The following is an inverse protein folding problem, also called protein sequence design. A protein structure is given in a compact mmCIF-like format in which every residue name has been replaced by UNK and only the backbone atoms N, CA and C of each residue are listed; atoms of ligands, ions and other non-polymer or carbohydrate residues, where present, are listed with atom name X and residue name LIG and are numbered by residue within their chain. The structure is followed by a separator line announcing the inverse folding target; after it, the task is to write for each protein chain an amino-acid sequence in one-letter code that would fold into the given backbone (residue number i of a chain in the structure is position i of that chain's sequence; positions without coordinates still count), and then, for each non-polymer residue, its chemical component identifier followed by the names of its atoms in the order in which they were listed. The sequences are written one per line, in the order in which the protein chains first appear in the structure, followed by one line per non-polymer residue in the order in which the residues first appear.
data_IF_983215090448
#
_entry.id   IF_983215090448
#
_cell.length_a   1.000
_cell.length_b   1.000
_cell.length_c   1.000
_cell.angle_alpha   90.00
_cell.angle_beta   90.00
_cell.angle_gamma   90.00
#
_symmetry.space_group_name_H-M   'P 1'
#
loop_
_entity.id
_entity.type
_entity.pdbx_description
1 polymer ?
#
# COMPACT_ATOMS: atom_id res chain seq x y z
N UNK A 1 -2.94 19.95 23.15
CA UNK A 1 -3.51 20.60 22.40
C UNK A 1 -4.79 19.45 21.46
N UNK A 2 -5.93 19.53 21.87
CA UNK A 2 -7.32 18.94 20.88
C UNK A 2 -7.50 20.15 20.16
N UNK A 3 -7.22 20.04 18.91
CA UNK A 3 -7.99 20.52 17.66
C UNK A 3 -8.92 19.90 17.12
N UNK A 4 -10.33 20.55 17.19
CA UNK A 4 -11.75 20.36 17.14
C UNK A 4 -11.72 20.26 15.47
N UNK A 5 -13.08 19.01 15.26
CA UNK A 5 -13.02 18.36 14.40
C UNK A 5 -13.92 19.19 13.02
N UNK A 6 -13.00 19.67 12.25
CA UNK A 6 -13.62 20.14 11.09
C UNK A 6 -12.98 21.22 10.12
N UNK A 7 -12.13 20.85 9.37
CA UNK A 7 -11.50 21.35 8.47
C UNK A 7 -11.47 20.14 7.52
N UNK A 8 -12.42 20.45 6.85
CA UNK A 8 -12.16 19.90 5.41
C UNK A 8 -10.38 20.25 4.83
N UNK A 9 -9.55 19.17 5.63
CA UNK A 9 -8.79 19.16 4.45
C UNK A 9 -8.33 18.75 2.97
N UNK A 10 -8.21 19.91 2.27
CA UNK A 10 -7.95 20.25 0.92
C UNK A 10 -6.88 19.24 1.09
N UNK A 11 -6.13 17.77 0.65
CA UNK A 11 -5.11 17.12 0.41
C UNK A 11 -3.99 17.65 1.26
N UNK A 12 -3.89 17.24 2.10
CA UNK A 12 -2.20 17.23 2.98
C UNK A 12 -1.07 16.78 2.16
N UNK A 13 -1.79 15.87 0.88
CA UNK A 13 -0.68 15.38 0.28
C UNK A 13 -0.31 15.89 -1.23
N UNK A 14 -1.53 16.79 -1.33
CA UNK A 14 -1.08 17.50 -2.51
C UNK A 14 0.20 19.05 -2.47
N UNK A 15 0.52 18.86 -1.06
CA UNK A 15 1.73 19.98 -0.54
C UNK A 15 2.69 19.14 -0.74
N UNK A 16 2.71 17.72 -0.61
CA UNK A 16 4.20 16.82 0.03
C UNK A 16 4.67 16.98 -1.12
N UNK A 17 6.06 17.01 -1.07
CA UNK A 17 7.05 16.89 -2.36
C UNK A 17 7.77 15.70 -1.62
N UNK A 18 7.99 14.82 -2.91
CA UNK A 18 8.12 13.28 -2.71
C UNK A 18 9.75 13.10 -2.67
N UNK A 19 10.23 12.86 -2.06
CA UNK A 19 11.79 12.21 -1.83
C UNK A 19 12.05 11.24 -2.28
N UNK A 20 12.82 11.56 -3.18
CA UNK A 20 13.47 10.07 -4.21
C UNK A 20 13.87 9.25 -2.90
N UNK A 21 13.34 8.41 -3.64
CA UNK A 21 14.15 6.61 -2.47
C UNK A 21 13.43 6.47 -1.12
N UNK A 22 12.58 7.59 -0.64
CA UNK A 22 11.88 7.03 0.51
C UNK A 22 10.72 6.47 0.15
N UNK A 23 10.63 6.14 1.69
CA UNK A 23 9.24 5.04 1.61
C UNK A 23 7.61 6.15 2.29
N UNK A 24 6.69 6.26 1.93
CA UNK A 24 5.84 7.01 2.46
C UNK A 24 4.46 5.86 2.81
N UNK A 25 4.34 5.99 3.83
CA UNK A 25 3.17 5.17 4.50
C UNK A 25 1.76 6.28 4.15
N UNK A 26 0.78 5.33 3.62
CA UNK A 26 -0.83 6.03 2.94
C UNK A 26 -1.32 5.31 3.63
N UNK A 27 -2.80 5.98 4.37
CA UNK A 27 -3.86 5.42 4.83
C UNK A 27 -4.76 5.26 3.49
N UNK A 28 -5.71 4.14 4.04
CA UNK A 28 -6.81 3.73 2.77
C UNK A 28 -7.97 5.18 2.75
N UNK A 29 -8.00 5.72 3.73
CA UNK A 29 -8.84 7.33 3.82
C UNK A 29 -8.14 8.64 2.75
N UNK A 30 -6.84 8.23 2.48
CA UNK A 30 -6.28 9.62 1.91
C UNK A 30 -5.99 8.89 0.61
N UNK A 31 -6.36 7.72 0.21
CA UNK A 31 -5.37 7.43 -1.37
C UNK A 31 -6.38 7.79 -2.19
N UNK A 32 -6.59 9.63 -3.29
CA UNK A 32 -6.89 9.44 -4.05
C UNK A 32 -5.76 9.42 -5.35
N UNK A 33 -6.38 8.96 -6.20
CA UNK A 33 -5.75 9.13 -7.92
C UNK A 33 -4.73 9.45 -7.57
N UNK A 34 -4.93 10.91 -7.41
CA UNK A 34 -3.86 11.95 -8.05
C UNK A 34 -2.57 11.85 -7.15
N UNK A 35 -2.78 11.27 -5.84
CA UNK A 35 -1.77 10.72 -5.05
C UNK A 35 -0.88 9.70 -5.28
N UNK A 36 -1.45 8.69 -6.00
CA UNK A 36 -1.29 7.71 -6.87
C UNK A 36 -0.61 7.71 -7.90
N UNK A 37 -0.68 9.07 -8.81
CA UNK A 37 -0.12 9.58 -9.91
C UNK A 37 1.30 10.40 -9.79
N UNK A 38 1.16 10.94 -9.12
CA UNK A 38 2.64 11.91 -8.05
C UNK A 38 3.67 10.95 -8.12
N UNK A 39 2.95 9.69 -6.75
CA UNK A 39 4.33 8.90 -6.49
C UNK A 39 4.90 8.04 -7.88
N UNK A 40 3.86 7.86 -8.56
CA UNK A 40 4.24 7.02 -9.72
C UNK A 40 5.65 7.50 -10.76
N UNK A 41 5.49 8.66 -10.71
CA UNK A 41 6.86 9.74 -11.52
C UNK A 41 7.39 10.02 -10.64
N UNK A 42 7.95 9.94 -9.24
CA UNK A 42 9.00 10.66 -7.97
C UNK A 42 9.21 9.45 -8.08
N UNK A 43 9.85 8.12 -8.60
CA UNK A 43 11.18 7.21 -7.87
C UNK A 43 10.76 6.87 -6.77
N UNK A 44 9.62 7.19 -5.81
CA UNK A 44 9.29 6.66 -4.59
C UNK A 44 8.87 5.83 -4.27
N UNK A 45 8.80 4.81 -3.18
CA UNK A 45 8.67 3.90 -2.75
C UNK A 45 7.42 3.95 -1.38
N UNK A 46 5.95 3.07 -2.05
CA UNK A 46 4.58 3.62 -1.10
C UNK A 46 4.47 1.83 -0.52
N UNK A 47 3.70 2.63 0.63
CA UNK A 47 2.67 1.31 1.78
C UNK A 47 1.66 2.08 1.87
N UNK A 48 0.85 1.33 0.96
CA UNK A 48 -1.00 1.63 1.17
C UNK A 48 -1.77 0.63 1.98
N UNK A 49 -2.11 0.71 3.21
CA UNK A 49 -2.95 0.16 3.74
C UNK A 49 -4.11 -0.22 3.38
N UNK A 50 -4.94 -1.09 2.96
CA UNK A 50 -6.45 -1.05 2.27
C UNK A 50 -7.17 -2.03 2.93
N UNK A 51 -8.58 -2.03 2.84
CA UNK A 51 -9.55 -3.08 3.19
C UNK A 51 -9.65 -3.75 1.68
N UNK A 52 -9.60 -4.74 2.29
CA UNK A 52 -9.86 -5.92 0.79
C UNK A 52 -10.79 -4.94 -0.26
N UNK A 53 -10.40 -6.19 -1.87
CA UNK A 53 -10.75 -5.78 -2.55
C UNK A 53 -10.09 -5.10 -3.89
N UNK A 54 -8.96 -5.51 -4.11
CA UNK A 54 -8.09 -4.78 -5.55
C UNK A 54 -7.99 -6.07 -6.62
N UNK A 55 -8.69 -5.59 -7.80
CA UNK A 55 -8.84 -6.13 -9.27
C UNK A 55 -7.35 -6.33 -9.60
N UNK A 56 -6.92 -7.49 -9.44
CA UNK A 56 -5.44 -7.80 -9.86
C UNK A 56 -5.06 -8.87 -10.27
N UNK A 57 -4.48 -9.65 -11.00
CA UNK A 57 -4.25 -10.75 -11.34
C UNK A 57 -2.75 -10.88 -10.71
N UNK A 58 -2.78 -12.58 -9.95
CA UNK A 58 -1.14 -12.78 -9.73
C UNK A 58 -0.22 -13.23 -10.26
N UNK A 59 0.96 -12.50 -10.84
CA UNK A 59 2.25 -12.82 -11.33
C UNK A 59 2.81 -13.97 -10.72
N UNK A 60 3.09 -13.76 -9.10
CA UNK A 60 3.71 -14.41 -8.17
C UNK A 60 3.51 -14.49 -6.65
N UNK A 61 3.42 -15.97 -6.16
CA UNK A 61 3.17 -16.25 -4.93
C UNK A 61 4.60 -16.56 -4.16
N UNK A 62 4.50 -16.17 -2.87
CA UNK A 62 5.44 -17.16 -1.71
C UNK A 62 4.60 -17.92 -1.22
N UNK A 63 5.25 -18.85 -1.10
CA UNK A 63 5.07 -20.38 0.07
C UNK A 63 5.22 -20.88 1.23
N UNK A 64 6.62 -20.10 1.43
CA UNK A 64 7.05 -20.15 2.32
C UNK A 64 6.70 -18.82 3.31
N UNK A 65 5.24 -18.66 3.87
CA UNK A 65 5.05 -17.40 4.92
C UNK A 65 5.39 -17.72 6.07
N UNK A 66 5.66 -17.43 7.19
CA UNK A 66 5.99 -17.18 8.45
C UNK A 66 4.69 -16.95 9.15
N UNK A 67 3.68 -17.67 9.15
CA UNK A 67 2.19 -17.45 9.23
C UNK A 67 1.98 -17.41 10.94
N UNK A 68 3.35 -17.86 11.96
CA UNK A 68 3.67 -17.67 13.11
C UNK A 68 3.43 -16.39 13.71
N UNK A 69 3.87 -15.27 12.81
CA UNK A 69 4.22 -13.84 13.15
C UNK A 69 2.64 -13.18 12.95
N UNK A 70 1.81 -13.51 11.88
CA UNK A 70 0.24 -13.33 11.06
C UNK A 70 0.36 -12.89 10.13
N UNK A 71 1.78 -12.97 9.36
CA UNK A 71 1.73 -12.77 7.87
C UNK A 71 0.82 -13.85 7.52
N UNK A 72 -0.63 -13.51 6.45
CA UNK A 72 -1.25 -14.54 5.77
C UNK A 72 -0.76 -14.73 3.87
N UNK A 73 -0.49 -13.46 4.07
CA UNK A 73 -0.29 -13.56 1.63
C UNK A 73 1.03 -12.52 1.84
N UNK A 74 1.59 -13.35 0.61
CA UNK A 74 2.58 -12.43 0.28
C UNK A 74 2.43 -12.95 -1.18
N UNK A 75 2.62 -11.83 -2.12
CA UNK A 75 2.23 -11.98 -3.57
C UNK A 75 2.66 -10.69 -4.29
N UNK A 76 3.51 -10.86 -5.88
CA UNK A 76 3.31 -9.96 -6.47
C UNK A 76 2.55 -10.18 -7.52
N UNK A 77 1.72 -9.15 -7.83
CA UNK A 77 0.40 -8.82 -8.44
C UNK A 77 0.50 -7.40 -9.86
N UNK A 78 -0.33 -7.74 -10.72
CA UNK A 78 -0.33 -6.91 -11.59
C UNK A 78 -1.90 -6.35 -11.76
N UNK A 79 -2.06 -4.98 -11.67
CA UNK A 79 -3.61 -4.38 -11.65
C UNK A 79 -4.04 -4.80 -12.96
N UNK A 80 -5.17 -5.06 -12.98
CA UNK A 80 -6.42 -5.54 -14.28
C UNK A 80 -7.04 -4.19 -14.79
N UNK A 81 -6.96 -3.22 -13.88
CA UNK A 81 -8.01 -1.85 -14.56
C UNK A 81 -6.74 -1.10 -15.30
N UNK A 82 -7.44 -0.52 -16.54
CA UNK A 82 -6.20 0.44 -17.50
C UNK A 82 -6.22 1.53 -16.59
N UNK A 83 -6.33 1.84 -15.94
CA UNK A 83 -6.62 3.62 -14.87
C UNK A 83 -5.28 2.94 -14.28
N UNK A 84 -5.39 2.50 -13.39
CA UNK A 84 -4.46 1.43 -12.36
C UNK A 84 -3.24 1.29 -13.21
N UNK A 85 -3.09 0.69 -14.61
CA UNK A 85 -1.62 0.08 -15.20
C UNK A 85 -1.07 1.34 -15.67
N UNK A 86 -1.75 2.53 -16.21
CA UNK A 86 -0.93 3.26 -16.28
C UNK A 86 -0.31 4.36 -15.22
N UNK A 87 -1.12 4.08 -14.37
CA UNK A 87 -0.75 4.82 -12.98
C UNK A 87 0.87 4.07 -12.18
N UNK A 88 0.94 2.53 -12.16
CA UNK A 88 1.48 1.57 -11.62
C UNK A 88 2.27 0.88 -13.01
N UNK A 89 2.66 1.21 -13.63
CA UNK A 89 3.70 0.51 -14.90
C UNK A 89 4.64 -0.76 -14.32
N UNK A 90 4.05 -1.62 -13.57
CA UNK A 90 5.06 -2.71 -13.12
C UNK A 90 4.00 -3.76 -12.15
N UNK A 91 4.39 -4.73 -11.53
CA UNK A 91 4.46 -5.59 -10.51
C UNK A 91 4.23 -4.72 -9.62
N UNK A 92 3.69 -4.97 -8.66
CA UNK A 92 3.48 -4.42 -7.36
C UNK A 92 3.24 -6.12 -6.30
N UNK A 93 3.29 -5.63 -5.24
CA UNK A 93 3.49 -6.69 -3.95
C UNK A 93 2.18 -6.36 -2.92
N UNK A 94 1.50 -7.42 -2.51
CA UNK A 94 0.46 -7.18 -2.19
C UNK A 94 0.86 -8.57 -0.81
N UNK A 95 0.24 -7.77 0.21
CA UNK A 95 0.99 -8.75 1.60
C UNK A 95 -0.24 -8.43 2.72
N UNK A 96 -0.12 -9.67 3.14
CA UNK A 96 -1.62 -9.59 4.48
C UNK A 96 -1.70 -9.55 5.73
N UNK A 97 -1.66 -9.44 6.55
CA UNK A 97 -1.49 -10.07 7.81
C UNK A 97 -2.96 -9.42 8.69
N UNK A 98 -2.74 -10.96 9.04
CA UNK A 98 -4.36 -11.35 10.38
C UNK A 98 -3.87 -10.19 11.27
N UNK A 99 -4.65 -9.36 11.90
CA UNK A 99 -4.61 -8.66 12.94
C UNK A 99 -5.40 -9.50 14.01
N UNK A 100 -4.45 -10.23 14.72
CA UNK A 100 -5.34 -11.26 15.63
C UNK A 100 -6.12 -10.89 16.75
N UNK A 101 -5.63 -9.44 17.10
CA UNK A 101 -6.75 -8.53 18.42
C UNK A 101 -8.15 -8.71 17.85
N UNK A 102 -7.96 -7.93 16.46
CA UNK A 102 -9.42 -7.47 15.89
C UNK A 102 -10.10 -8.40 14.56
N UNK A 103 -9.81 -9.65 14.82
CA UNK A 103 -9.57 -10.87 13.41
C UNK A 103 -9.90 -10.04 12.72
N UNK A 104 -9.54 -9.14 12.28
CA UNK A 104 -9.35 -8.60 10.93
C UNK A 104 -7.72 -8.63 9.89
N UNK A 105 -7.89 -9.16 9.04
CA UNK A 105 -7.41 -9.32 7.46
C UNK A 105 -6.34 -8.18 7.20
N UNK A 106 -5.50 -7.64 7.14
CA UNK A 106 -5.33 -5.63 6.96
C UNK A 106 -4.50 -6.56 5.39
N UNK A 107 -4.67 -5.69 4.72
CA UNK A 107 -4.11 -5.76 3.21
C UNK A 107 -3.28 -4.52 3.08
N UNK A 108 -2.06 -4.71 2.58
CA UNK A 108 -0.82 -3.65 2.15
C UNK A 108 -0.25 -3.95 0.86
N UNK A 109 -0.41 -2.93 -0.01
CA UNK A 109 0.07 -2.44 -1.18
C UNK A 109 1.41 -1.64 -0.98
N UNK A 110 2.18 -2.60 -2.02
CA UNK A 110 3.19 -1.98 -1.87
C UNK A 110 3.99 -2.46 -3.47
N UNK A 111 4.98 -1.18 -3.94
CA UNK A 111 5.48 -1.17 -5.33
C UNK A 111 7.19 -1.54 -4.92
N UNK A 112 7.46 -1.84 -3.52
CA UNK A 112 8.84 -1.99 -2.62
C UNK A 112 9.16 -3.43 -2.51
N UNK A 113 10.16 -4.17 -3.44
CA UNK A 113 9.95 -5.56 -3.70
C UNK A 113 11.46 -5.90 -2.46
N UNK A 114 11.86 -5.23 -2.39
CA UNK A 114 13.30 -5.44 -1.47
C UNK A 114 12.84 -5.56 -0.37
N UNK A 115 12.04 -4.33 0.52
CA UNK A 115 11.61 -4.96 1.85
C UNK A 115 11.20 -6.45 2.30
N UNK A 116 10.94 -6.77 3.68
CA UNK A 116 10.61 -8.05 3.38
C UNK A 116 8.72 -7.59 3.92
N UNK A 117 8.44 -8.75 4.00
CA UNK A 117 6.75 -8.88 3.69
C UNK A 117 6.30 -8.60 5.32
N UNK A 118 6.75 -9.15 5.84
CA UNK A 118 6.80 -8.87 7.83
C UNK A 118 7.16 -7.45 8.29
N UNK A 119 8.31 -6.39 7.42
CA UNK A 119 8.49 -5.05 7.96
C UNK A 119 7.28 -4.51 6.91
N UNK A 120 6.23 -4.58 6.31
CA UNK A 120 5.36 -4.14 5.13
C UNK A 120 4.44 -4.53 6.02
N UNK A 121 4.36 -5.86 6.56
CA UNK A 121 2.71 -5.51 7.46
C UNK A 121 2.83 -4.88 8.83
N UNK A 122 3.82 -4.46 9.28
CA UNK A 122 4.11 -4.17 10.62
C UNK A 122 4.09 -2.31 10.66
N UNK A 123 3.93 -1.79 9.68
CA UNK A 123 3.93 -0.49 9.24
C UNK A 123 2.28 0.23 9.87
#
# INVERSE_FOLDING_TARGET
MISDGKYHDNNLLDLLVFAPNAIYLIDKNYVDFEVLYRISYAEVFFILRKKSNLDNSTVERKFNIATATGLSMDKTVAHNWHRFKKLFPGPQRLVENDDRENEVGILFLTNNMEVSALEVAKL
#
